data_IF_503073064599
#
_entry.id   IF_503073064599
#
_cell.length_a   1.000
_cell.length_b   1.000
_cell.length_c   1.000
_cell.angle_alpha   90.00
_cell.angle_beta   90.00
_cell.angle_gamma   90.00
#
_symmetry.space_group_name_H-M   'P 1'
#
loop_
_entity.id
_entity.type
_entity.pdbx_description
1 polymer ?
#
# COMPACT_ATOMS: atom_id res chain seq x y z
N UNK A 1 24.42 47.70 11.63
CA UNK A 1 23.78 48.32 10.56
C UNK A 1 22.28 47.46 9.87
N UNK A 2 21.38 47.66 10.93
CA UNK A 2 20.15 48.37 10.35
C UNK A 2 19.63 47.81 9.16
N UNK A 3 18.32 47.59 9.06
CA UNK A 3 17.35 47.93 9.41
C UNK A 3 16.70 47.86 8.06
N UNK A 4 15.17 46.90 7.36
CA UNK A 4 14.07 47.31 6.53
C UNK A 4 13.27 46.28 6.52
N UNK A 5 12.19 45.47 6.79
CA UNK A 5 11.17 45.33 6.95
C UNK A 5 10.15 46.37 5.97
N UNK A 6 9.64 45.79 5.42
CA UNK A 6 8.35 45.86 4.57
C UNK A 6 7.25 44.90 4.26
N UNK A 7 6.15 44.86 5.24
CA UNK A 7 5.08 44.64 4.71
C UNK A 7 3.99 45.09 3.81
N UNK A 8 3.62 44.19 3.24
CA UNK A 8 2.57 44.27 2.11
C UNK A 8 1.77 43.36 2.59
N UNK A 9 0.20 43.66 3.10
CA UNK A 9 -1.01 43.18 3.33
C UNK A 9 -1.67 42.82 2.06
N UNK A 10 -3.03 41.95 2.27
CA UNK A 10 -4.55 41.96 2.14
C UNK A 10 -4.59 41.58 0.33
N UNK A 11 -5.12 40.74 0.15
CA UNK A 11 -6.22 40.38 -0.95
C UNK A 11 -7.31 39.40 -0.59
N UNK A 12 -8.07 39.35 1.04
CA UNK A 12 -9.20 38.12 0.80
C UNK A 12 -10.19 38.26 -0.45
N UNK A 13 -10.46 37.22 -1.79
CA UNK A 13 -11.79 37.48 -2.26
C UNK A 13 -12.65 36.23 -2.02
N UNK A 14 -13.61 36.15 -1.23
CA UNK A 14 -14.70 35.75 -1.14
C UNK A 14 -15.16 35.42 -2.58
N UNK A 15 -15.70 34.20 -2.75
CA UNK A 15 -16.98 34.13 -4.04
C UNK A 15 -17.46 33.01 -3.23
N UNK A 16 -18.45 33.19 -2.69
CA UNK A 16 -19.90 32.50 -2.77
C UNK A 16 -20.73 31.93 -3.40
N UNK A 17 -21.33 31.12 -3.84
CA UNK A 17 -23.07 30.64 -4.48
C UNK A 17 -22.50 29.43 -5.22
N UNK A 18 -23.07 28.42 -5.72
CA UNK A 18 -25.07 28.60 -5.30
C UNK A 18 -25.03 26.96 -5.46
N UNK A 19 -25.99 26.36 -4.34
CA UNK A 19 -26.16 25.14 -4.30
C UNK A 19 -27.76 25.27 -5.63
N UNK A 20 -27.99 23.67 -6.27
CA UNK A 20 -28.78 23.73 -6.74
C UNK A 20 -29.17 22.48 -6.71
N UNK A 21 -30.17 21.85 -6.21
CA UNK A 21 -30.83 20.77 -5.62
C UNK A 21 -31.77 20.53 -7.43
N UNK A 22 -32.17 19.62 -7.81
CA UNK A 22 -33.05 18.42 -8.30
C UNK A 22 -33.17 17.33 -8.30
N UNK A 23 -34.56 17.40 -7.10
CA UNK A 23 -35.23 16.35 -7.06
C UNK A 23 -35.65 15.75 -8.77
N UNK A 24 -35.89 14.21 -9.13
CA UNK A 24 -37.02 14.10 -9.80
C UNK A 24 -37.47 12.54 -9.30
N UNK A 25 -38.62 12.62 -8.35
CA UNK A 25 -39.28 11.19 -8.17
C UNK A 25 -39.95 10.44 -9.14
N UNK A 26 -40.10 9.29 -9.10
CA UNK A 26 -41.47 8.36 -9.65
C UNK A 26 -40.71 7.16 -10.19
N UNK A 27 -41.02 6.13 -9.78
CA UNK A 27 -41.90 5.46 -9.22
C UNK A 27 -42.54 4.28 -10.39
N UNK A 28 -42.38 3.34 -9.91
CA UNK A 28 -43.28 2.08 -10.29
C UNK A 28 -42.59 0.12 -9.83
N UNK A 29 -43.84 0.15 -9.00
CA UNK A 29 -43.72 -0.79 -8.56
C UNK A 29 -43.82 -2.29 -9.20
N UNK A 30 -43.43 -3.15 -8.28
CA UNK A 30 -43.02 -4.86 -8.95
C UNK A 30 -43.04 -5.52 -7.89
N UNK A 31 -44.21 -5.76 -7.20
CA UNK A 31 -44.53 -7.04 -6.63
C UNK A 31 -44.64 -8.70 -6.88
N UNK A 32 -43.54 -9.21 -6.56
CA UNK A 32 -43.54 -10.93 -6.74
C UNK A 32 -43.27 -11.48 -5.48
N UNK A 33 -44.24 -12.01 -4.79
CA UNK A 33 -44.42 -12.81 -4.03
C UNK A 33 -44.22 -14.45 -4.79
N UNK A 34 -43.20 -15.01 -4.30
CA UNK A 34 -43.65 -16.78 -4.13
C UNK A 34 -42.46 -17.53 -3.56
N UNK A 35 -42.64 -17.92 -2.35
CA UNK A 35 -42.94 -19.52 -1.43
C UNK A 35 -41.46 -20.13 -1.31
N UNK A 36 -41.57 -19.93 0.07
CA UNK A 36 -40.69 -21.24 0.76
C UNK A 36 -40.74 -22.55 0.48
N UNK A 37 -39.66 -23.06 0.35
CA UNK A 37 -39.23 -24.58 0.02
C UNK A 37 -38.11 -25.40 0.78
N UNK A 38 -38.99 -25.42 2.12
CA UNK A 38 -38.37 -26.12 3.61
C UNK A 38 -37.77 -27.46 3.04
N UNK A 39 -36.31 -27.73 3.03
CA UNK A 39 -36.25 -29.65 2.63
C UNK A 39 -35.21 -29.36 4.01
N UNK A 40 -35.61 -29.92 5.11
CA UNK A 40 -34.88 -30.71 6.10
C UNK A 40 -33.72 -31.81 5.52
N UNK A 41 -32.41 -31.46 5.43
CA UNK A 41 -31.79 -33.30 5.28
C UNK A 41 -30.61 -32.94 6.13
N UNK A 42 -30.91 -33.36 7.44
CA UNK A 42 -30.22 -33.96 8.54
C UNK A 42 -29.11 -35.07 7.67
N UNK A 43 -27.99 -34.50 7.68
CA UNK A 43 -27.03 -35.88 7.69
C UNK A 43 -25.88 -35.04 8.62
N UNK A 44 -25.62 -35.84 9.87
CA UNK A 44 -24.70 -35.91 10.90
C UNK A 44 -23.55 -36.47 10.04
N UNK A 45 -22.58 -35.75 9.88
CA UNK A 45 -20.99 -35.82 9.10
C UNK A 45 -20.18 -35.27 10.55
N UNK A 46 -19.53 -36.00 10.97
CA UNK A 46 -18.65 -36.20 12.41
C UNK A 46 -17.31 -35.79 11.57
N UNK A 47 -17.39 -33.99 11.00
CA UNK A 47 -16.07 -33.71 10.47
C UNK A 47 -15.38 -33.57 11.72
N UNK A 48 -14.02 -34.43 12.52
CA UNK A 48 -13.35 -34.07 12.99
C UNK A 48 -12.26 -32.82 12.20
N UNK A 49 -12.72 -31.53 13.41
CA UNK A 49 -11.48 -30.25 13.36
C UNK A 49 -10.23 -30.68 13.39
N UNK A 50 -9.59 -30.79 12.09
CA UNK A 50 -8.27 -30.94 12.81
C UNK A 50 -8.08 -29.38 13.22
N UNK A 51 -7.87 -28.62 14.51
CA UNK A 51 -7.08 -27.84 14.94
C UNK A 51 -6.14 -27.73 14.00
N UNK A 52 -6.15 -26.13 13.24
CA UNK A 52 -5.37 -25.62 12.61
C UNK A 52 -3.96 -25.10 13.74
N UNK A 53 -3.07 -25.96 14.00
CA UNK A 53 -2.60 -25.46 15.24
C UNK A 53 -2.38 -23.97 14.83
N UNK A 54 -2.61 -23.30 15.70
CA UNK A 54 -1.26 -21.37 15.43
C UNK A 54 -0.90 -21.34 16.02
N UNK A 55 0.26 -22.46 15.09
CA UNK A 55 2.03 -22.11 15.43
C UNK A 55 2.20 -20.75 15.39
N UNK A 56 2.39 -20.18 16.16
CA UNK A 56 2.93 -18.67 16.99
C UNK A 56 3.98 -18.39 15.88
N UNK A 57 4.06 -17.27 15.18
CA UNK A 57 5.03 -17.07 14.22
C UNK A 57 6.23 -16.49 14.82
N UNK A 58 7.72 -17.19 14.15
CA UNK A 58 8.64 -16.65 14.91
C UNK A 58 8.77 -15.44 15.03
N UNK A 59 9.24 -14.51 16.33
CA UNK A 59 9.63 -13.18 16.59
C UNK A 59 10.76 -12.87 15.68
N UNK A 60 10.56 -11.74 15.31
CA UNK A 60 11.53 -11.19 14.18
C UNK A 60 11.87 -11.72 12.70
N UNK A 61 10.78 -12.56 12.52
CA UNK A 61 10.98 -13.95 11.20
C UNK A 61 10.09 -12.61 10.02
N UNK A 62 10.00 -13.10 8.88
CA UNK A 62 9.81 -12.52 7.67
C UNK A 62 8.23 -12.89 7.50
N UNK A 63 7.73 -14.15 8.19
CA UNK A 63 6.51 -14.31 8.35
C UNK A 63 5.79 -13.99 9.40
N UNK A 64 6.07 -13.14 10.02
CA UNK A 64 5.67 -12.11 11.38
C UNK A 64 5.80 -10.66 10.50
N UNK A 65 6.56 -10.46 10.03
CA UNK A 65 6.84 -9.31 9.26
C UNK A 65 5.66 -8.78 8.41
N UNK A 66 5.44 -9.69 7.41
CA UNK A 66 4.40 -9.81 6.33
C UNK A 66 2.77 -9.78 7.04
N UNK A 67 2.56 -10.42 8.03
CA UNK A 67 1.57 -10.37 9.08
C UNK A 67 0.80 -9.52 9.60
N UNK A 68 1.97 -8.69 10.40
CA UNK A 68 1.65 -7.95 10.98
C UNK A 68 1.40 -6.60 10.42
N UNK A 69 2.59 -6.13 9.50
CA UNK A 69 2.62 -4.97 8.93
C UNK A 69 2.34 -4.44 6.94
N UNK A 70 2.78 -6.06 6.99
CA UNK A 70 2.47 -6.00 5.40
C UNK A 70 4.16 -5.47 4.57
N UNK A 71 4.39 -6.14 3.74
CA UNK A 71 6.15 -6.55 3.02
C UNK A 71 5.97 -5.05 2.23
N UNK A 72 4.72 -4.65 1.41
CA UNK A 72 4.66 -3.71 0.19
C UNK A 72 3.90 -2.46 0.33
N UNK A 73 4.46 -1.66 -0.35
CA UNK A 73 3.65 -0.18 -0.68
C UNK A 73 3.55 0.14 -2.48
N UNK A 74 2.60 0.75 -2.75
CA UNK A 74 2.40 0.82 -4.13
C UNK A 74 2.77 2.09 -4.49
N UNK A 75 2.92 2.47 -6.13
CA UNK A 75 3.39 3.82 -6.43
C UNK A 75 2.88 4.08 -7.46
N UNK A 76 2.62 5.20 -7.99
CA UNK A 76 1.75 5.64 -8.92
C UNK A 76 2.14 5.46 -10.18
N UNK A 77 1.77 5.66 -11.54
CA UNK A 77 2.78 6.06 -12.97
C UNK A 77 3.55 6.55 -12.94
N UNK A 78 5.30 6.54 -13.08
CA UNK A 78 6.01 7.16 -13.43
C UNK A 78 6.30 7.56 -12.04
N UNK A 79 6.39 7.44 -10.79
CA UNK A 79 6.05 8.10 -9.79
C UNK A 79 7.21 7.66 -8.69
N UNK A 80 7.85 8.03 -7.85
CA UNK A 80 8.29 7.41 -6.76
C UNK A 80 8.20 7.93 -5.06
N UNK A 81 6.70 9.40 -5.33
CA UNK A 81 6.23 9.56 -3.69
C UNK A 81 5.41 8.79 -3.15
N UNK A 82 5.90 8.25 -2.16
CA UNK A 82 4.93 7.87 -1.33
C UNK A 82 3.36 8.40 -0.81
N UNK A 83 2.79 7.42 -1.42
CA UNK A 83 1.21 7.99 -1.11
C UNK A 83 0.93 7.91 0.54
N UNK A 84 -0.40 8.61 1.57
CA UNK A 84 -0.42 8.11 2.63
C UNK A 84 -0.92 6.50 3.00
N UNK A 85 -1.48 5.97 2.15
CA UNK A 85 -1.43 4.62 2.52
C UNK A 85 0.02 3.87 2.59
N UNK A 86 0.63 4.02 1.34
CA UNK A 86 2.12 3.87 1.56
C UNK A 86 3.20 4.00 2.76
N UNK A 87 3.12 5.59 3.21
CA UNK A 87 3.51 5.96 4.45
C UNK A 87 2.66 5.22 5.91
N UNK A 88 1.31 5.24 5.86
CA UNK A 88 0.94 4.33 6.77
C UNK A 88 1.30 2.90 6.94
N UNK A 89 1.58 1.88 5.80
CA UNK A 89 2.53 1.02 6.34
C UNK A 89 3.52 0.99 6.56
N UNK A 90 4.29 1.47 6.01
CA UNK A 90 5.90 1.88 5.94
C UNK A 90 6.09 2.36 7.76
N UNK A 91 5.03 3.28 8.37
CA UNK A 91 4.50 3.58 9.71
C UNK A 91 5.32 1.97 10.61
N UNK A 92 4.23 1.41 10.25
CA UNK A 92 3.74 0.03 10.77
C UNK A 92 5.48 -0.83 10.84
N UNK A 93 5.95 -0.59 9.42
CA UNK A 93 7.11 -1.37 9.33
C UNK A 93 8.38 -0.73 10.09
N UNK A 94 8.26 0.65 10.44
CA UNK A 94 9.15 1.30 11.36
C UNK A 94 9.06 0.98 12.99
N UNK A 95 7.90 0.83 13.20
CA UNK A 95 7.78 0.43 14.57
C UNK A 95 8.12 -1.26 15.04
N UNK A 96 7.67 -1.85 13.89
CA UNK A 96 7.92 -3.61 13.74
C UNK A 96 10.40 -3.53 13.78
N UNK A 97 10.68 -2.87 12.72
CA UNK A 97 12.13 -2.58 12.87
C UNK A 97 12.23 -2.23 14.37
N UNK A 98 12.13 -1.36 14.91
CA UNK A 98 12.09 -0.44 16.37
C UNK A 98 12.14 -1.51 17.53
N UNK A 99 11.08 -2.81 16.97
CA UNK A 99 11.02 -3.44 18.16
C UNK A 99 11.54 -4.82 17.78
N UNK A 100 12.80 -4.80 16.49
CA UNK A 100 13.25 -5.96 16.30
C UNK A 100 14.65 -5.14 15.64
N UNK A 101 15.70 -4.72 16.30
CA UNK A 101 17.12 -4.19 15.64
C UNK A 101 18.01 -4.74 15.44
N UNK A 102 17.72 -5.77 15.66
CA UNK A 102 18.85 -6.66 14.94
C UNK A 102 18.74 -7.36 13.59
N UNK A 103 17.51 -7.41 13.28
CA UNK A 103 16.74 -7.43 11.74
C UNK A 103 17.38 -6.30 11.26
N UNK A 104 17.91 -6.64 9.77
CA UNK A 104 18.04 -6.11 8.33
C UNK A 104 17.10 -6.57 7.63
N UNK A 105 16.83 -5.32 6.60
CA UNK A 105 16.04 -5.28 5.15
C UNK A 105 16.90 -5.16 4.19
N UNK A 106 16.36 -5.84 2.78
CA UNK A 106 16.19 -5.42 1.79
C UNK A 106 14.89 -4.64 1.01
N UNK A 107 15.33 -3.69 0.73
CA UNK A 107 14.10 -2.60 -0.39
C UNK A 107 14.24 -3.12 -1.56
N UNK A 108 13.20 -3.59 -2.28
CA UNK A 108 13.13 -3.91 -3.33
C UNK A 108 11.85 -2.88 -4.66
N UNK A 109 13.13 -2.56 -5.34
CA UNK A 109 11.92 -1.60 -6.41
C UNK A 109 11.99 -1.89 -7.62
N UNK A 110 10.56 -1.91 -8.00
CA UNK A 110 9.75 -2.59 -9.03
C UNK A 110 8.75 -1.67 -10.21
N UNK A 111 8.72 -2.03 -11.42
CA UNK A 111 7.92 -0.87 -12.12
C UNK A 111 7.08 -2.04 -13.34
N UNK A 112 6.18 -1.39 -13.52
CA UNK A 112 5.02 -2.19 -14.82
C UNK A 112 6.27 -2.45 -15.87
N UNK A 113 5.59 -3.17 -17.16
CA UNK A 113 6.16 -3.35 -18.12
C UNK A 113 6.68 -2.20 -19.10
N UNK A 114 6.11 -0.80 -18.99
CA UNK A 114 6.14 0.39 -20.06
C UNK A 114 7.04 0.80 -19.46
N UNK A 115 8.21 1.33 -21.00
CA UNK A 115 9.41 2.06 -20.89
C UNK A 115 10.49 1.03 -20.84
N UNK A 116 11.55 1.79 -21.17
CA UNK A 116 12.97 0.80 -21.82
C UNK A 116 13.34 0.75 -19.93
N UNK A 117 14.44 -0.87 -20.41
CA UNK A 117 14.60 -1.20 -19.26
C UNK A 117 15.42 -0.93 -18.26
N UNK A 118 16.80 0.27 -18.87
CA UNK A 118 17.53 1.27 -17.92
C UNK A 118 16.58 2.39 -17.29
N UNK A 119 15.68 2.51 -17.90
CA UNK A 119 14.56 3.91 -17.33
C UNK A 119 13.70 3.11 -16.26
N UNK A 120 13.28 1.93 -15.97
CA UNK A 120 12.64 0.96 -15.11
C UNK A 120 13.40 0.70 -14.10
N UNK A 121 14.73 0.21 -14.56
CA UNK A 121 15.98 0.35 -13.85
C UNK A 121 16.17 1.48 -12.79
N UNK A 122 15.98 2.50 -13.41
CA UNK A 122 16.55 3.62 -12.69
C UNK A 122 15.07 4.13 -11.45
N UNK A 123 14.21 3.70 -12.40
CA UNK A 123 12.91 4.55 -11.69
C UNK A 123 12.61 3.36 -10.13
N UNK A 124 12.71 2.15 -10.92
CA UNK A 124 13.18 1.37 -9.74
C UNK A 124 13.75 1.28 -8.36
N UNK A 125 14.98 1.98 -8.61
CA UNK A 125 15.67 2.33 -7.60
C UNK A 125 15.43 3.59 -7.11
N UNK A 126 14.87 4.66 -7.47
CA UNK A 126 14.16 6.07 -6.84
C UNK A 126 13.08 5.67 -6.01
N UNK A 127 12.28 4.25 -6.31
CA UNK A 127 11.54 4.01 -5.14
C UNK A 127 11.77 3.06 -3.92
N UNK A 128 12.91 2.29 -3.92
CA UNK A 128 13.35 1.75 -2.99
C UNK A 128 14.25 2.76 -2.39
N UNK A 129 14.48 3.91 -3.03
CA UNK A 129 15.76 4.72 -1.89
C UNK A 129 14.37 5.53 -1.13
N UNK A 130 13.08 5.68 -1.97
CA UNK A 130 11.98 7.02 -0.86
C UNK A 130 11.79 5.79 0.32
N UNK A 131 11.48 4.41 0.17
CA UNK A 131 11.34 4.06 1.13
C UNK A 131 12.02 4.01 2.24
N UNK A 132 13.48 3.51 1.81
CA UNK A 132 14.69 3.75 2.92
C UNK A 132 14.64 5.05 3.34
N UNK A 133 14.52 5.87 2.96
CA UNK A 133 15.06 7.23 3.14
C UNK A 133 13.58 7.66 4.22
N UNK A 134 12.93 7.06 4.23
CA UNK A 134 11.42 7.40 4.86
C UNK A 134 11.48 6.39 6.11
N UNK A 135 11.86 5.31 6.36
CA UNK A 135 12.18 4.30 6.81
C UNK A 135 13.57 4.54 8.08
N UNK A 136 14.63 5.66 7.65
CA UNK A 136 15.64 6.35 8.08
C UNK A 136 14.74 7.72 8.78
N UNK A 137 13.64 8.39 8.13
CA UNK A 137 13.19 9.57 8.70
C UNK A 137 12.22 8.97 10.49
N UNK A 138 11.71 8.13 10.05
CA UNK A 138 11.29 7.36 11.24
C UNK A 138 12.70 6.73 12.20
N UNK A 139 13.53 6.87 12.20
CA UNK A 139 14.54 6.34 13.69
C UNK A 139 15.52 4.71 12.90
N UNK A 140 15.31 4.22 11.70
CA UNK A 140 15.56 2.94 11.51
C UNK A 140 17.14 3.71 11.17
N UNK A 141 17.94 3.08 11.93
CA UNK A 141 19.80 3.07 10.88
C UNK A 141 19.86 2.58 9.43
N UNK A 142 19.74 3.53 8.39
CA UNK A 142 20.12 3.48 7.21
C UNK A 142 21.19 2.26 7.06
N UNK A 143 22.19 1.40 7.94
CA UNK A 143 22.85 0.82 7.75
C UNK A 143 22.60 -0.68 7.42
N UNK A 144 21.11 -0.71 8.61
CA UNK A 144 20.18 -2.26 8.67
C UNK A 144 19.16 -2.55 7.17
N UNK A 145 19.33 -1.36 6.06
CA UNK A 145 18.41 -1.18 5.24
C UNK A 145 19.62 -1.17 3.96
N UNK A 146 19.54 -2.30 2.93
CA UNK A 146 19.54 -1.62 1.73
C UNK A 146 18.77 -1.70 0.67
N UNK A 147 19.14 -1.30 -0.29
CA UNK A 147 18.03 -1.06 -1.48
C UNK A 147 18.61 -1.89 -3.11
N UNK A 148 17.71 -2.32 -3.59
CA UNK A 148 17.62 -3.23 -5.00
C UNK A 148 16.53 -2.90 -5.77
N UNK A 149 17.31 -2.10 -7.42
CA UNK A 149 15.76 -2.04 -8.39
C UNK A 149 15.90 -3.31 -9.09
N UNK A 150 14.91 -4.07 -9.16
CA UNK A 150 14.72 -5.02 -10.20
C UNK A 150 13.84 -4.78 -11.52
N UNK A 151 13.60 -3.12 -11.57
CA UNK A 151 13.06 -2.27 -12.56
C UNK A 151 11.47 -3.41 -12.87
N UNK A 152 11.51 -3.84 -14.37
CA UNK A 152 10.24 -4.22 -14.97
C UNK A 152 10.42 -5.88 -14.97
N UNK A 153 11.72 -6.77 -14.51
CA UNK A 153 12.61 -7.52 -14.68
C UNK A 153 11.69 -8.97 -13.95
N UNK A 154 10.91 -8.32 -12.64
CA UNK A 154 10.58 -9.25 -11.49
C UNK A 154 8.77 -8.76 -11.68
N UNK A 155 7.48 -9.05 -12.65
CA UNK A 155 6.43 -8.75 -12.26
C UNK A 155 5.80 -9.78 -11.46
N UNK A 156 4.71 -9.12 -10.23
CA UNK A 156 4.25 -9.75 -9.93
C UNK A 156 2.95 -10.23 -10.29
N UNK A 157 2.41 -9.70 -11.51
CA UNK A 157 1.24 -9.73 -12.30
C UNK A 157 1.58 -9.80 -13.70
N UNK A 158 1.16 -10.49 -14.40
CA UNK A 158 1.34 -11.10 -15.85
C UNK A 158 -0.11 -10.20 -16.36
N UNK A 159 0.46 -9.66 -17.63
CA UNK A 159 -0.63 -9.15 -18.57
C UNK A 159 -1.02 -7.51 -18.42
N UNK A 160 -1.16 -7.44 -19.76
CA UNK A 160 -0.69 -5.50 -20.41
C UNK A 160 -2.12 -4.70 -20.03
N UNK A 161 -2.37 -4.96 -18.69
CA UNK A 161 -3.92 -3.82 -18.27
C UNK A 161 -3.59 -3.58 -16.81
N UNK A 162 -4.50 -2.05 -16.54
CA UNK A 162 -4.44 -1.46 -15.35
C UNK A 162 -3.76 -2.07 -14.43
N UNK A 163 -4.74 -3.22 -13.87
CA UNK A 163 -4.59 -3.81 -12.55
C UNK A 163 -3.14 -4.61 -12.48
N UNK A 164 -2.75 -5.22 -13.26
CA UNK A 164 -1.22 -5.81 -13.39
C UNK A 164 -0.69 -4.48 -13.04
N UNK A 165 -0.69 -3.78 -14.34
CA UNK A 165 0.42 -2.65 -14.02
C UNK A 165 0.52 -1.96 -12.45
N UNK A 166 -1.02 -1.79 -12.05
CA UNK A 166 -0.81 -1.05 -10.32
C UNK A 166 -0.22 -2.36 -9.44
N UNK A 167 -0.18 -3.37 -9.67
CA UNK A 167 0.69 -4.58 -8.60
C UNK A 167 2.15 -4.44 -8.87
N UNK A 168 2.41 -4.28 -10.10
CA UNK A 168 3.72 -4.16 -10.39
C UNK A 168 4.35 -2.96 -9.96
N UNK A 169 4.20 -1.89 -10.21
CA UNK A 169 4.50 -0.17 -9.33
C UNK A 169 4.29 -0.48 -7.96
N UNK A 170 5.33 -1.42 -7.26
CA UNK A 170 5.55 -1.39 -5.65
C UNK A 170 7.19 -0.97 -5.32
N UNK A 171 7.60 -0.96 -3.82
CA UNK A 171 8.37 -1.49 -3.16
C UNK A 171 8.52 -2.61 -1.86
N UNK A 172 9.24 -3.27 -1.98
CA UNK A 172 8.98 -4.62 -1.36
C UNK A 172 9.65 -4.45 -0.37
N UNK A 173 9.52 -4.37 1.14
CA UNK A 173 10.58 -4.50 2.10
C UNK A 173 10.90 -5.82 2.47
N UNK A 174 11.74 -6.80 2.29
CA UNK A 174 12.04 -7.84 2.56
C UNK A 174 13.17 -8.26 4.11
N UNK A 175 13.02 -8.98 4.58
CA UNK A 175 13.76 -9.25 5.70
C UNK A 175 14.71 -10.23 5.18
N UNK A 176 15.82 -9.91 5.68
CA UNK A 176 17.07 -10.62 5.10
C UNK A 176 17.74 -12.06 6.37
#
# INVERSE_FOLDING_TARGET
MRLKILALLASVVLISACAQDQDISSGSSGTGTVSSTTTTGSSSGSGTSAGVGSSALKPGSKEEFIAEVGDRVFFGYDKSDLTPSAQSTLDGQAVWLQKYPSVRVTVEGHCDERGTREYNLALGERRASSVKDYLVARGIDGGRISTISYGKERPTALGNNKGAWMQNRRGVTVVD
#
